data_IF_817782449863
#
_entry.id   IF_817782449863
#
_cell.length_a   1.000
_cell.length_b   1.000
_cell.length_c   1.000
_cell.angle_alpha   90.00
_cell.angle_beta   90.00
_cell.angle_gamma   90.00
#
_symmetry.space_group_name_H-M   'P 1'
#
loop_
_entity.id
_entity.type
_entity.pdbx_description
1 polymer ?
#
# COMPACT_ATOMS: atom_id res chain seq x y z
N UNK A 1 -63.22 -54.67 34.59
CA UNK A 1 -62.33 -53.92 35.03
C UNK A 1 -61.16 -53.97 34.03
N UNK A 2 -61.38 -53.89 33.06
CA UNK A 2 -60.86 -53.46 31.96
C UNK A 2 -60.75 -52.32 31.38
N UNK A 3 -59.69 -51.30 31.45
CA UNK A 3 -59.62 -50.01 31.03
C UNK A 3 -58.44 -49.31 31.59
N UNK A 4 -57.86 -48.98 30.61
CA UNK A 4 -56.08 -47.69 30.91
C UNK A 4 -54.98 -48.03 30.62
N UNK A 5 -54.33 -48.65 29.63
CA UNK A 5 -52.44 -48.91 29.29
C UNK A 5 -52.89 -48.46 28.23
N UNK A 6 -53.37 -47.91 27.56
CA UNK A 6 -53.84 -47.38 25.89
C UNK A 6 -53.24 -45.92 25.72
N UNK A 7 -53.05 -45.25 26.29
CA UNK A 7 -52.37 -43.75 26.39
C UNK A 7 -50.92 -42.82 26.82
N UNK A 8 -50.29 -43.95 27.28
CA UNK A 8 -48.82 -43.59 27.63
C UNK A 8 -47.96 -44.30 26.52
N UNK A 9 -47.94 -44.79 25.56
CA UNK A 9 -47.27 -45.17 24.46
C UNK A 9 -47.22 -43.96 22.99
N UNK A 10 -48.40 -43.25 23.01
CA UNK A 10 -48.36 -42.30 22.11
C UNK A 10 -47.56 -41.14 21.91
N UNK A 11 -47.71 -40.72 23.68
CA UNK A 11 -46.58 -39.75 23.76
C UNK A 11 -45.16 -39.95 23.78
N UNK A 12 -45.12 -41.07 24.22
CA UNK A 12 -43.00 -41.14 23.77
C UNK A 12 -42.91 -41.57 22.74
N UNK A 13 -43.60 -41.65 21.99
CA UNK A 13 -43.34 -41.47 20.02
C UNK A 13 -43.14 -40.39 19.68
N UNK A 14 -43.91 -39.23 20.16
CA UNK A 14 -44.23 -37.62 19.10
C UNK A 14 -42.36 -37.37 19.84
N UNK A 15 -41.86 -37.03 20.98
CA UNK A 15 -40.69 -36.86 20.89
C UNK A 15 -39.36 -37.56 20.18
N UNK A 16 -39.55 -38.62 19.82
CA UNK A 16 -38.39 -40.14 19.34
C UNK A 16 -38.17 -39.03 18.01
N UNK A 17 -38.93 -39.05 17.16
CA UNK A 17 -38.72 -38.56 15.77
C UNK A 17 -38.34 -36.82 15.91
N UNK A 18 -38.33 -36.12 16.35
CA UNK A 18 -37.28 -35.16 16.70
C UNK A 18 -35.73 -35.42 17.08
N UNK A 19 -35.95 -35.90 18.30
CA UNK A 19 -34.61 -36.81 18.75
C UNK A 19 -34.02 -37.45 17.60
N UNK A 20 -34.71 -38.06 17.10
CA UNK A 20 -33.57 -38.85 16.06
C UNK A 20 -32.93 -38.34 14.84
N UNK A 21 -34.28 -36.94 14.32
CA UNK A 21 -33.70 -36.42 13.09
C UNK A 21 -32.74 -35.29 13.61
N UNK A 22 -32.51 -34.86 14.99
CA UNK A 22 -31.55 -34.11 15.75
C UNK A 22 -30.22 -35.00 15.59
N UNK A 23 -30.18 -35.97 15.90
CA UNK A 23 -29.24 -36.68 16.10
C UNK A 23 -28.75 -37.45 14.58
N UNK A 24 -29.67 -37.58 13.84
CA UNK A 24 -28.73 -38.00 12.06
C UNK A 24 -28.20 -36.55 11.81
N UNK A 25 -28.78 -35.21 11.76
CA UNK A 25 -28.10 -34.22 11.37
C UNK A 25 -26.84 -34.32 12.16
N UNK A 26 -26.63 -34.28 13.53
CA UNK A 26 -25.50 -34.35 14.04
C UNK A 26 -24.55 -35.33 13.43
N UNK A 27 -24.92 -36.57 13.43
CA UNK A 27 -24.07 -37.70 12.81
C UNK A 27 -23.64 -37.22 11.29
N UNK A 28 -24.93 -36.63 10.68
CA UNK A 28 -24.21 -35.98 9.30
C UNK A 28 -22.92 -35.07 9.41
N UNK A 29 -22.78 -34.16 10.47
CA UNK A 29 -22.21 -33.32 10.52
C UNK A 29 -20.63 -33.75 10.85
N UNK A 30 -20.96 -34.52 11.61
CA UNK A 30 -19.53 -35.32 11.98
C UNK A 30 -18.90 -36.19 11.34
N UNK A 31 -20.15 -36.56 10.08
CA UNK A 31 -19.01 -37.76 9.03
C UNK A 31 -18.81 -36.89 8.32
N UNK A 32 -19.59 -35.39 7.73
CA UNK A 32 -18.77 -34.51 7.10
C UNK A 32 -17.68 -33.73 7.34
N UNK A 33 -18.05 -33.61 8.99
CA UNK A 33 -16.17 -32.80 9.44
C UNK A 33 -15.11 -33.95 8.89
N UNK A 34 -15.43 -35.09 9.66
CA UNK A 34 -14.27 -36.17 9.07
C UNK A 34 -14.09 -36.52 7.88
N UNK A 35 -14.66 -36.20 6.46
CA UNK A 35 -14.80 -36.38 5.05
C UNK A 35 -13.65 -35.16 4.97
N UNK A 36 -14.14 -34.13 5.51
CA UNK A 36 -13.67 -32.45 4.74
C UNK A 36 -12.41 -32.33 5.73
N UNK A 37 -11.76 -33.30 6.63
CA UNK A 37 -10.62 -33.36 7.44
C UNK A 37 -9.55 -34.11 6.43
N UNK A 38 -10.15 -35.67 6.67
CA UNK A 38 -9.42 -36.41 5.39
C UNK A 38 -9.14 -36.17 4.40
N UNK A 39 -9.92 -35.09 3.30
CA UNK A 39 -9.79 -34.97 2.05
C UNK A 39 -9.10 -33.93 1.70
N UNK A 40 -8.81 -32.66 2.79
CA UNK A 40 -8.13 -31.43 2.87
C UNK A 40 -9.26 -30.19 2.01
N UNK A 41 -10.07 -30.76 1.78
CA UNK A 41 -10.67 -29.97 1.40
C UNK A 41 -11.07 -28.27 1.77
N UNK A 42 -10.89 -28.27 2.90
CA UNK A 42 -10.92 -27.35 3.55
C UNK A 42 -9.64 -26.57 3.78
N UNK A 43 -9.97 -25.45 3.48
CA UNK A 43 -8.07 -24.57 3.22
C UNK A 43 -7.60 -24.88 4.21
N UNK A 44 -6.46 -24.41 4.79
CA UNK A 44 -5.30 -23.83 5.76
C UNK A 44 -5.67 -22.88 6.25
N UNK A 45 -6.35 -22.40 7.72
CA UNK A 45 -6.51 -20.97 8.14
C UNK A 45 -5.09 -20.59 8.08
N UNK A 46 -4.95 -19.38 7.25
CA UNK A 46 -3.81 -18.02 7.62
C UNK A 46 -3.92 -17.46 8.93
N UNK A 47 -3.00 -17.66 9.65
CA UNK A 47 -2.85 -16.84 10.64
C UNK A 47 -3.58 -15.47 10.68
N UNK A 48 -4.87 -15.20 10.85
CA UNK A 48 -5.15 -13.76 10.95
C UNK A 48 -4.35 -12.88 12.20
N UNK A 49 -3.32 -11.95 11.63
CA UNK A 49 -2.62 -11.29 12.51
C UNK A 49 -3.34 -10.35 13.18
N UNK A 50 -3.60 -10.95 14.19
CA UNK A 50 -4.23 -9.94 15.30
C UNK A 50 -3.70 -8.49 15.57
N UNK A 51 -2.35 -8.57 15.59
CA UNK A 51 -1.69 -7.59 15.27
C UNK A 51 -1.43 -6.63 14.49
N UNK A 52 -2.46 -7.18 13.29
CA UNK A 52 -2.61 -5.83 12.42
C UNK A 52 -3.72 -4.77 12.76
N UNK A 53 -4.14 -4.90 13.81
CA UNK A 53 -4.83 -4.37 14.36
C UNK A 53 -4.42 -2.75 14.94
N UNK A 54 -3.03 -2.63 15.15
CA UNK A 54 -1.82 -1.94 15.40
C UNK A 54 -0.46 -1.14 14.35
N UNK A 55 -1.01 -2.01 13.45
CA UNK A 55 -0.65 -1.58 11.88
C UNK A 55 -0.77 -0.03 11.80
N UNK A 56 -0.06 0.76 10.96
CA UNK A 56 -0.42 1.98 10.06
C UNK A 56 -1.57 1.45 9.21
N UNK A 57 -1.50 0.41 8.29
CA UNK A 57 -2.09 -0.16 7.07
C UNK A 57 -3.53 -0.69 7.49
N UNK A 58 -4.59 -0.62 6.82
CA UNK A 58 -6.07 -0.75 7.13
C UNK A 58 -6.05 -1.28 5.61
N UNK A 59 -7.46 -2.31 4.97
CA UNK A 59 -7.84 -2.88 3.79
C UNK A 59 -8.72 -1.71 3.13
N UNK A 60 -8.31 -1.77 2.26
CA UNK A 60 -8.60 -0.72 0.87
C UNK A 60 -10.28 -1.38 0.49
N UNK A 61 -11.25 -0.88 0.40
CA UNK A 61 -12.07 -1.30 -0.73
C UNK A 61 -11.92 -1.60 -1.95
N UNK A 62 -10.92 -0.42 -2.57
CA UNK A 62 -10.28 -1.41 -3.37
C UNK A 62 -9.53 -1.98 -3.61
N UNK A 63 -9.90 -2.59 -4.68
CA UNK A 63 -8.89 -4.30 -5.20
C UNK A 63 -7.70 -3.90 -5.61
N UNK A 64 -7.56 -2.62 -6.25
CA UNK A 64 -6.15 -2.09 -7.02
C UNK A 64 -5.04 -1.73 -6.07
N UNK A 65 -5.97 -1.13 -5.15
CA UNK A 65 -4.97 -0.86 -3.65
C UNK A 65 -4.61 -1.91 -2.97
N UNK A 66 -5.70 -2.86 -2.50
CA UNK A 66 -5.76 -3.94 -1.27
C UNK A 66 -5.79 -3.45 0.13
N UNK A 67 -5.10 -2.55 0.50
CA UNK A 67 -4.77 -1.59 1.70
C UNK A 67 -4.39 -0.59 1.68
N UNK A 68 -4.18 0.28 2.70
CA UNK A 68 -4.06 2.16 2.85
C UNK A 68 -3.59 2.68 3.74
N UNK A 69 -3.00 3.33 3.98
CA UNK A 69 -2.96 3.82 5.44
C UNK A 69 -4.24 4.01 6.02
N UNK A 70 -4.34 4.19 7.54
CA UNK A 70 -5.52 4.34 8.28
C UNK A 70 -5.54 5.59 8.77
N UNK A 71 -6.66 6.56 8.59
CA UNK A 71 -6.67 8.02 9.03
C UNK A 71 -5.97 8.31 10.33
N UNK A 72 -5.52 9.43 10.70
CA UNK A 72 -5.19 10.18 12.02
C UNK A 72 -4.89 9.06 12.91
N UNK A 73 -3.78 7.97 12.28
CA UNK A 73 -3.01 6.91 12.81
C UNK A 73 -1.95 8.45 13.41
N UNK A 74 -1.95 7.35 14.70
CA UNK A 74 -0.70 8.24 15.55
C UNK A 74 -0.35 6.79 16.73
N UNK A 75 1.00 6.14 16.38
CA UNK A 75 1.97 5.51 17.19
C UNK A 75 3.21 5.69 18.00
N UNK A 76 3.27 6.25 18.83
CA UNK A 76 3.99 6.49 20.10
C UNK A 76 5.42 5.62 20.48
N UNK A 77 4.93 4.43 20.16
CA UNK A 77 5.66 3.19 20.24
C UNK A 77 6.18 2.71 19.28
N UNK A 78 6.36 2.91 17.87
CA UNK A 78 6.85 2.86 16.61
C UNK A 78 8.40 2.91 17.05
N UNK A 79 8.48 2.49 18.09
CA UNK A 79 10.15 2.21 18.27
C UNK A 79 11.14 1.02 17.10
N UNK A 80 10.61 0.81 15.74
CA UNK A 80 10.93 0.18 14.85
C UNK A 80 11.30 0.88 13.65
N UNK A 81 12.07 0.99 12.96
CA UNK A 81 12.45 1.44 11.73
C UNK A 81 11.49 1.26 10.91
N UNK A 82 10.80 0.44 11.00
CA UNK A 82 9.95 -0.22 10.00
C UNK A 82 8.54 0.57 10.30
N UNK A 83 8.02 1.63 10.86
CA UNK A 83 6.59 2.00 10.93
C UNK A 83 6.85 3.37 10.83
N UNK A 84 5.81 3.75 10.50
CA UNK A 84 4.97 5.10 10.11
C UNK A 84 4.39 5.59 11.19
N UNK A 85 4.68 6.87 11.98
CA UNK A 85 4.61 6.88 12.99
C UNK A 85 3.38 7.75 13.07
N UNK A 86 2.94 8.61 12.42
CA UNK A 86 1.43 9.09 12.21
C UNK A 86 1.22 9.34 10.41
N UNK A 87 -0.47 9.98 10.98
CA UNK A 87 -0.87 10.03 9.48
C UNK A 87 -1.77 11.19 9.23
N UNK A 88 -2.24 11.91 8.53
CA UNK A 88 -3.29 12.96 8.52
C UNK A 88 -4.52 12.30 8.76
N UNK A 89 -5.62 13.53 8.74
CA UNK A 89 -7.36 13.22 8.27
C UNK A 89 -7.90 11.97 7.07
N UNK A 90 -6.84 12.49 6.40
CA UNK A 90 -7.07 11.65 4.93
C UNK A 90 -6.15 10.29 4.76
N UNK A 91 -5.25 10.21 6.08
CA UNK A 91 -4.55 9.06 5.58
C UNK A 91 -3.22 9.10 5.16
N UNK A 92 -2.71 10.34 4.57
CA UNK A 92 -1.21 10.03 4.24
C UNK A 92 -0.27 10.77 5.28
N UNK A 93 0.95 10.34 5.32
CA UNK A 93 2.09 10.24 5.94
C UNK A 93 2.51 11.82 5.80
N UNK A 94 1.34 12.89 6.07
CA UNK A 94 1.47 14.44 6.04
C UNK A 94 0.90 14.93 7.13
N UNK A 95 1.23 16.50 7.23
CA UNK A 95 0.58 17.72 7.50
C UNK A 95 -1.37 17.64 7.23
N UNK A 96 -1.74 18.07 7.80
CA UNK A 96 -3.45 18.30 7.35
C UNK A 96 -3.46 19.15 6.08
N UNK A 97 -3.91 18.72 4.91
CA UNK A 97 -3.87 19.74 3.51
C UNK A 97 -5.47 20.21 3.38
N UNK A 98 -5.50 21.27 3.21
CA UNK A 98 -6.72 21.61 2.60
C UNK A 98 -7.06 21.39 1.33
N UNK A 99 -8.60 20.87 1.12
CA UNK A 99 -8.96 20.31 -0.35
C UNK A 99 -8.55 21.66 -1.06
N UNK A 100 -9.33 23.03 -0.39
CA UNK A 100 -8.96 24.31 -1.52
C UNK A 100 -7.93 24.64 -1.60
N UNK A 101 -7.77 25.25 -3.02
CA UNK A 101 -6.13 25.25 -3.15
C UNK A 101 -6.04 26.80 -2.35
N UNK A 102 -5.10 27.83 -2.45
CA UNK A 102 -4.24 29.22 -2.19
C UNK A 102 -4.14 29.01 -3.42
N UNK A 103 -4.71 30.64 -4.12
CA UNK A 103 -4.45 31.45 -5.25
C UNK A 103 -3.25 31.47 -5.45
N UNK A 104 -2.52 31.32 -6.81
CA UNK A 104 -1.10 31.42 -7.03
C UNK A 104 -0.27 30.63 -6.34
N UNK A 105 -1.15 29.43 -5.56
CA UNK A 105 0.42 28.46 -4.59
C UNK A 105 0.51 27.00 -5.62
N UNK A 106 1.70 26.74 -6.21
CA UNK A 106 1.38 25.54 -6.68
C UNK A 106 1.60 24.43 -5.64
N UNK A 107 0.77 23.33 -6.56
CA UNK A 107 0.73 21.95 -5.61
C UNK A 107 1.27 20.67 -6.02
N UNK A 108 1.98 20.74 -5.75
CA UNK A 108 2.71 19.09 -5.81
C UNK A 108 2.45 17.89 -5.28
N UNK A 109 2.09 16.92 -5.99
CA UNK A 109 2.02 14.75 -5.39
C UNK A 109 2.94 14.72 -5.60
N UNK A 110 3.95 13.95 -4.52
CA UNK A 110 4.67 13.26 -4.72
C UNK A 110 4.38 11.80 -4.83
N UNK A 111 4.06 11.22 -5.38
CA UNK A 111 3.72 9.77 -5.68
C UNK A 111 4.76 8.41 -5.60
N UNK A 112 4.11 7.95 -4.82
CA UNK A 112 5.29 6.53 -4.88
C UNK A 112 5.47 5.33 -3.53
N UNK A 113 6.03 4.75 -3.40
CA UNK A 113 5.91 3.62 -2.36
C UNK A 113 6.21 4.05 -0.88
N UNK A 114 6.97 2.81 -0.23
CA UNK A 114 7.66 3.29 0.63
C UNK A 114 8.80 4.24 1.16
N UNK A 115 9.65 4.43 -0.04
CA UNK A 115 10.95 5.68 -0.38
C UNK A 115 9.46 7.00 0.13
N UNK A 116 8.58 7.02 -0.66
CA UNK A 116 7.59 8.52 -0.54
C UNK A 116 7.07 8.46 0.61
N UNK A 117 6.61 7.55 1.23
CA UNK A 117 6.01 7.19 2.42
C UNK A 117 7.23 7.63 3.89
N UNK A 118 8.21 7.69 3.18
CA UNK A 118 9.45 7.82 4.37
C UNK A 118 9.53 6.98 5.63
N UNK A 119 9.55 5.47 5.00
CA UNK A 119 10.01 4.39 5.66
C UNK A 119 11.66 4.57 6.19
N UNK A 120 11.26 4.07 7.12
CA UNK A 120 12.81 4.27 8.32
C UNK A 120 12.47 5.65 8.80
N UNK A 121 12.18 6.72 8.51
CA UNK A 121 12.21 8.32 8.93
C UNK A 121 11.41 8.44 10.01
N UNK A 122 11.62 9.03 11.21
CA UNK A 122 10.71 8.90 11.88
C UNK A 122 10.28 10.48 12.14
N UNK A 123 10.95 11.22 12.03
CA UNK A 123 10.44 12.99 11.88
C UNK A 123 9.88 12.92 10.80
N UNK A 124 8.66 13.75 10.51
CA UNK A 124 7.79 13.93 9.35
C UNK A 124 8.70 15.16 8.50
N UNK A 125 9.03 16.24 9.24
CA UNK A 125 9.88 17.30 8.37
C UNK A 125 11.26 16.42 7.97
N UNK A 126 11.56 15.07 8.03
CA UNK A 126 12.90 15.20 7.28
C UNK A 126 12.37 14.14 6.11
N UNK A 127 10.92 13.64 5.99
CA UNK A 127 10.31 13.09 4.97
C UNK A 127 11.42 13.74 3.38
N UNK A 128 10.94 13.28 2.09
CA UNK A 128 11.25 13.68 1.25
C UNK A 128 10.35 14.88 0.98
N UNK A 129 9.20 14.71 1.21
CA UNK A 129 8.27 15.86 0.81
C UNK A 129 7.96 16.94 1.51
N UNK A 130 8.60 16.81 2.80
CA UNK A 130 8.38 17.79 3.65
C UNK A 130 9.72 18.84 3.27
N UNK A 131 11.19 17.98 3.03
CA UNK A 131 12.14 18.44 3.18
C UNK A 131 11.99 19.29 1.73
N UNK A 132 11.46 18.56 0.60
CA UNK A 132 10.98 19.59 -0.97
C UNK A 132 10.36 20.46 -0.51
N UNK A 133 9.20 20.56 -0.11
CA UNK A 133 8.48 21.63 0.38
C UNK A 133 9.14 22.74 1.38
N UNK A 134 10.32 22.61 2.19
CA UNK A 134 10.96 23.00 3.02
C UNK A 134 12.13 24.02 2.05
N UNK A 135 12.38 23.96 0.98
CA UNK A 135 13.30 24.34 0.13
C UNK A 135 12.93 25.44 -0.45
N UNK A 136 11.69 25.49 -0.47
CA UNK A 136 10.35 26.79 -1.21
C UNK A 136 10.72 27.79 0.11
N UNK A 137 9.96 29.03 0.12
CA UNK A 137 9.73 30.20 0.90
C UNK A 137 8.29 29.61 1.42
N UNK A 138 8.05 29.76 3.14
CA UNK A 138 7.09 29.32 3.44
C UNK A 138 5.98 29.99 3.01
N UNK A 139 5.24 28.79 2.42
CA UNK A 139 3.24 28.87 1.71
C UNK A 139 3.61 29.41 0.08
N UNK A 140 5.10 29.12 -0.46
CA UNK A 140 5.27 29.45 -2.04
C UNK A 140 4.98 28.44 -2.69
N UNK A 141 4.82 27.08 -2.25
CA UNK A 141 4.43 25.51 -2.83
C UNK A 141 3.83 24.43 -1.70
N UNK A 142 2.77 23.74 -1.77
CA UNK A 142 2.93 22.91 -0.92
C UNK A 142 3.25 21.46 -1.60
N UNK A 143 3.49 20.78 -0.87
CA UNK A 143 3.96 19.61 -1.25
C UNK A 143 3.65 18.45 -0.70
N UNK A 144 2.61 17.66 -1.87
CA UNK A 144 1.51 16.68 -0.76
C UNK A 144 2.02 14.90 -0.74
N UNK A 145 2.06 14.41 0.35
CA UNK A 145 3.07 13.10 0.59
C UNK A 145 1.73 11.80 0.35
N UNK A 146 1.94 10.96 -0.93
CA UNK A 146 0.83 10.44 -1.55
C UNK A 146 1.63 8.59 -1.33
N UNK A 147 2.86 8.78 -0.92
CA UNK A 147 3.24 7.26 -0.20
C UNK A 147 2.72 6.16 0.32
N UNK A 148 2.69 4.80 -0.03
CA UNK A 148 2.23 3.76 0.92
C UNK A 148 3.07 2.50 0.37
N UNK A 149 3.83 2.50 1.43
CA UNK A 149 4.84 1.31 1.29
C UNK A 149 4.03 0.38 0.74
N UNK A 150 4.89 -0.53 -0.07
CA UNK A 150 4.51 -1.50 -1.19
C UNK A 150 3.74 -1.47 -2.13
N UNK A 151 3.33 -0.75 -2.25
CA UNK A 151 2.30 -0.42 -3.68
C UNK A 151 3.38 -0.84 -4.74
N UNK A 152 2.30 -0.85 -6.29
CA UNK A 152 3.10 -0.74 -7.15
C UNK A 152 2.26 0.08 -8.01
N UNK A 153 3.00 0.41 -9.54
CA UNK A 153 3.14 1.68 -10.35
C UNK A 153 1.42 1.78 -10.75
N UNK A 154 0.83 0.61 -10.84
CA UNK A 154 -0.79 0.92 -10.91
C UNK A 154 -1.45 1.16 -9.61
N UNK A 155 -1.15 0.83 -8.67
CA UNK A 155 -2.12 0.99 -7.17
C UNK A 155 -1.51 2.22 -6.45
N UNK A 156 -0.04 2.69 -6.98
CA UNK A 156 -0.12 4.43 -6.50
C UNK A 156 -0.90 5.19 -7.49
N UNK A 157 -0.93 4.93 -9.09
CA UNK A 157 -1.82 5.77 -9.58
C UNK A 157 -3.52 5.67 -9.32
N UNK A 158 -3.78 4.39 -9.02
CA UNK A 158 -5.65 4.35 -8.59
C UNK A 158 -5.49 5.26 -6.94
N UNK A 159 -4.76 5.13 -5.80
CA UNK A 159 -4.55 6.31 -4.99
C UNK A 159 -4.28 7.62 -5.29
N UNK A 160 -3.55 8.37 -6.55
CA UNK A 160 -4.00 9.35 -7.12
C UNK A 160 -5.25 9.80 -7.46
N UNK A 161 -6.22 8.39 -8.66
CA UNK A 161 -7.32 8.55 -8.84
C UNK A 161 -8.53 9.10 -7.90
N UNK A 162 -7.95 8.03 -6.73
CA UNK A 162 -9.15 7.49 -5.76
C UNK A 162 -8.94 8.83 -4.63
N UNK A 163 -7.62 9.83 -4.30
CA UNK A 163 -8.05 10.56 -3.15
C UNK A 163 -7.10 11.78 -3.37
N UNK A 164 -6.16 11.42 -4.54
CA UNK A 164 -5.24 12.72 -4.79
C UNK A 164 -5.58 13.73 -6.03
N UNK A 165 -6.44 13.41 -6.64
CA UNK A 165 -7.18 14.34 -7.35
C UNK A 165 -8.03 15.27 -7.03
N UNK A 166 -8.69 15.07 -5.79
CA UNK A 166 -9.24 16.30 -5.55
C UNK A 166 -8.53 17.46 -4.85
N UNK A 167 -7.53 17.35 -4.54
CA UNK A 167 -6.43 18.07 -4.14
C UNK A 167 -5.62 19.22 -5.33
N UNK A 168 -6.64 18.61 -7.05
CA UNK A 168 -5.92 19.58 -7.71
C UNK A 168 -4.69 19.66 -8.04
N UNK A 169 -4.15 18.87 -8.25
CA UNK A 169 -2.23 19.50 -7.98
C UNK A 169 -2.17 19.89 -9.57
N UNK A 170 -1.00 20.96 -8.96
CA UNK A 170 -0.73 21.65 -10.66
C UNK A 170 0.79 20.26 -11.08
N UNK A 171 1.39 19.42 -10.39
CA UNK A 171 2.27 18.51 -11.12
C UNK A 171 2.55 17.44 -10.50
N UNK A 172 2.37 16.21 -10.77
CA UNK A 172 2.48 14.75 -9.61
C UNK A 172 3.65 14.15 -10.64
N UNK A 173 4.70 13.89 -9.43
CA UNK A 173 5.60 13.40 -9.28
C UNK A 173 5.25 11.96 -9.21
N UNK A 174 5.63 11.29 -10.01
CA UNK A 174 5.45 9.54 -9.43
C UNK A 174 6.95 9.19 -9.40
N UNK A 175 7.36 8.90 -8.17
CA UNK A 175 8.62 8.64 -7.83
C UNK A 175 8.91 6.91 -7.85
N UNK A 176 9.48 6.56 -9.25
CA UNK A 176 9.72 4.57 -9.49
C UNK A 176 10.82 4.09 -8.70
N UNK A 177 10.56 2.93 -8.50
CA UNK A 177 11.75 1.94 -8.01
C UNK A 177 11.43 0.76 -8.41
N UNK A 178 11.98 0.14 -8.55
CA UNK A 178 12.54 -1.17 -9.81
C UNK A 178 11.11 -1.79 -8.58
N UNK A 179 11.46 -2.07 -7.46
CA UNK A 179 10.47 -3.17 -6.88
C UNK A 179 8.32 -2.63 -7.29
N UNK A 180 8.60 -1.75 -7.97
CA UNK A 180 7.36 -1.24 -8.62
C UNK A 180 6.66 -2.16 -9.70
N UNK A 181 7.84 -3.02 -10.25
CA UNK A 181 7.35 -3.97 -11.24
C UNK A 181 6.80 -5.11 -10.88
N UNK A 182 7.54 -5.63 -8.87
CA UNK A 182 7.10 -6.40 -8.48
C UNK A 182 6.09 -6.21 -7.56
N UNK A 183 4.65 -6.28 -7.98
CA UNK A 183 3.45 -6.31 -6.72
C UNK A 183 3.85 -7.04 -5.54
N UNK A 184 3.39 -6.44 -4.58
CA UNK A 184 3.93 -7.28 -3.29
C UNK A 184 2.84 -7.42 -2.12
N UNK A 185 1.75 -8.10 -3.60
CA UNK A 185 0.57 -8.74 -3.02
C UNK A 185 0.70 -9.52 -2.54
N UNK A 186 1.73 -10.29 -1.74
CA UNK A 186 1.84 -11.52 -1.17
C UNK A 186 2.31 -10.53 0.68
N UNK A 187 2.28 -9.34 0.66
CA UNK A 187 1.91 -8.97 1.86
C UNK A 187 0.97 -8.04 1.88
N UNK A 188 -0.07 -8.30 1.05
CA UNK A 188 -1.54 -7.31 1.75
C UNK A 188 -1.84 -8.18 2.58
N UNK A 189 -2.54 -9.60 3.36
CA UNK A 189 -2.60 -10.33 3.93
C UNK A 189 -2.14 -9.65 5.41
N UNK A 190 -0.72 -9.31 5.67
CA UNK A 190 -0.22 -8.80 6.22
C UNK A 190 -0.74 -6.71 6.63
N UNK A 191 -0.98 -6.64 5.38
CA UNK A 191 -1.52 -4.90 5.96
C UNK A 191 -2.70 -4.79 5.47
N UNK A 192 -3.65 -5.21 5.31
CA UNK A 192 -5.01 -5.56 5.33
C UNK A 192 -5.32 -6.38 6.38
N UNK A 193 -6.22 -5.06 7.14
CA UNK A 193 -6.92 -6.13 8.78
C UNK A 193 -7.98 -6.68 7.99
N UNK A 194 -8.24 -7.68 9.01
CA UNK A 194 -9.33 -8.76 9.03
C UNK A 194 -10.75 -7.81 9.50
N UNK A 195 -11.75 -8.28 9.00
CA UNK A 195 -13.21 -8.24 8.70
C UNK A 195 -13.25 -8.20 10.73
N UNK A 196 -14.03 -7.25 11.45
CA UNK A 196 -14.35 -7.32 12.67
C UNK A 196 -15.23 -8.73 13.05
N UNK A 197 -15.14 -9.49 13.68
CA UNK A 197 -16.29 -10.54 14.35
C UNK A 197 -16.02 -11.06 15.92
N UNK A 198 -17.15 -11.74 16.22
CA UNK A 198 -16.69 -11.90 17.00
C UNK A 198 -15.97 -12.93 17.53
N UNK A 199 -15.58 -13.21 18.95
CA UNK A 199 -14.25 -14.15 19.23
C UNK A 199 -14.63 -15.36 18.87
N UNK A 200 -15.94 -16.26 19.14
CA UNK A 200 -16.76 -17.50 19.34
C UNK A 200 -16.55 -17.70 17.68
N UNK A 201 -17.15 -16.70 16.78
CA UNK A 201 -16.55 -16.55 14.93
C UNK A 201 -16.15 -17.25 14.85
N UNK A 202 -14.90 -16.49 15.16
CA UNK A 202 -13.42 -16.84 14.68
C UNK A 202 -13.28 -18.48 15.31
N UNK A 203 -13.61 -18.67 16.39
CA UNK A 203 -12.99 -20.23 17.16
C UNK A 203 -13.79 -21.14 16.07
N UNK A 204 -14.66 -20.72 16.11
CA UNK A 204 -15.11 -22.04 14.91
C UNK A 204 -14.56 -21.93 13.61
N UNK A 205 -13.90 -20.98 12.95
CA UNK A 205 -13.89 -20.99 12.24
C UNK A 205 -12.52 -21.76 11.93
N UNK A 206 -11.70 -21.45 13.10
CA UNK A 206 -10.50 -22.16 13.35
C UNK A 206 -10.44 -23.80 12.99
N UNK A 207 -11.44 -24.07 14.24
CA UNK A 207 -11.62 -25.72 14.53
C UNK A 207 -12.60 -26.25 13.58
N UNK A 208 -13.65 -25.84 12.70
CA UNK A 208 -14.77 -26.92 12.56
C UNK A 208 -14.15 -26.49 10.92
N UNK A 209 -13.64 -27.44 10.33
CA UNK A 209 -13.40 -27.27 9.14
C UNK A 209 -14.62 -27.26 8.05
N UNK A 210 -15.57 -27.55 8.11
CA UNK A 210 -16.90 -27.30 7.27
C UNK A 210 -17.17 -26.05 7.44
N UNK A 211 -17.38 -25.52 9.08
CA UNK A 211 -17.38 -24.35 8.86
C UNK A 211 -16.64 -23.00 8.38
N UNK A 212 -15.53 -23.10 7.97
CA UNK A 212 -14.43 -22.41 7.29
C UNK A 212 -14.95 -22.75 5.67
N UNK A 213 -14.85 -24.36 5.46
CA UNK A 213 -15.49 -24.34 3.52
C UNK A 213 -16.48 -23.13 3.38
N UNK A 214 -16.99 -23.25 3.91
CA UNK A 214 -19.00 -22.72 4.23
C UNK A 214 -18.84 -21.35 4.28
N UNK A 215 -17.84 -21.04 5.34
CA UNK A 215 -17.81 -19.52 5.19
C UNK A 215 -16.66 -18.85 4.43
N UNK A 216 -15.70 -19.53 3.52
CA UNK A 216 -14.96 -19.02 2.31
C UNK A 216 -16.04 -18.94 1.41
N UNK A 217 -16.38 -20.32 0.99
CA UNK A 217 -17.11 -20.37 -0.60
C UNK A 217 -18.50 -19.26 -0.69
N UNK A 218 -19.23 -19.30 0.60
CA UNK A 218 -20.50 -18.13 0.65
C UNK A 218 -20.04 -16.64 1.63
N UNK A 219 -18.47 -16.24 1.79
CA UNK A 219 -18.19 -14.98 2.34
C UNK A 219 -19.23 -14.60 3.71
N UNK A 220 -19.05 -15.83 4.57
CA UNK A 220 -20.04 -15.57 5.57
C UNK A 220 -18.93 -14.67 6.87
N UNK A 221 -19.78 -13.74 7.07
CA UNK A 221 -18.85 -13.30 8.04
C UNK A 221 -17.35 -11.97 7.84
N UNK A 222 -17.81 -12.31 6.03
CA UNK A 222 -16.32 -11.82 5.29
C UNK A 222 -15.22 -12.75 5.36
N UNK A 223 -15.25 -13.68 5.91
CA UNK A 223 -14.27 -15.11 5.98
C UNK A 223 -13.65 -15.19 3.95
N UNK A 224 -14.36 -15.22 3.37
CA UNK A 224 -14.22 -15.14 1.17
C UNK A 224 -13.54 -14.08 1.31
N UNK A 225 -13.29 -12.91 1.72
CA UNK A 225 -13.00 -11.86 1.36
C UNK A 225 -11.63 -11.57 2.33
N UNK A 226 -11.31 -12.05 3.65
CA UNK A 226 -10.28 -12.34 4.25
C UNK A 226 -9.54 -13.57 3.67
N UNK A 227 -9.96 -14.39 2.88
CA UNK A 227 -9.58 -15.77 2.19
C UNK A 227 -8.59 -15.07 1.13
N UNK A 228 -6.93 -15.07 0.97
CA UNK A 228 -6.15 -14.75 0.20
C UNK A 228 -6.25 -13.39 -0.76
N UNK A 229 -6.62 -12.59 0.51
CA UNK A 229 -6.46 -10.77 0.09
C UNK A 229 -5.48 -10.76 -0.93
N UNK A 230 -4.07 -11.41 -0.93
CA UNK A 230 -3.38 -11.56 -2.50
C UNK A 230 -3.86 -11.49 -3.94
N UNK A 231 -4.66 -12.93 -3.85
CA UNK A 231 -5.02 -13.32 -4.63
C UNK A 231 -6.03 -12.28 -5.59
N UNK A 232 -6.95 -11.68 -4.94
CA UNK A 232 -8.02 -10.61 -5.37
C UNK A 232 -7.11 -9.16 -5.42
N UNK A 233 -5.95 -8.81 -5.11
CA UNK A 233 -5.35 -7.62 -5.11
C UNK A 233 -4.30 -8.00 -6.47
N UNK A 234 -4.08 -9.55 -6.95
CA UNK A 234 -2.74 -9.77 -7.97
C UNK A 234 -3.99 -9.40 -9.19
N UNK A 235 -5.13 -10.40 -9.01
CA UNK A 235 -6.02 -10.27 -9.71
C UNK A 235 -6.42 -9.12 -10.58
N UNK A 236 -6.65 -8.12 -9.46
CA UNK A 236 -7.36 -6.61 -9.91
C UNK A 236 -6.17 -5.97 -10.39
N UNK A 237 -4.98 -6.05 -10.00
CA UNK A 237 -3.71 -5.26 -10.55
C UNK A 237 -3.55 -6.20 -11.96
N UNK A 238 -3.41 -7.59 -12.26
CA UNK A 238 -3.34 -8.09 -12.98
C UNK A 238 -1.80 -8.10 -13.96
N UNK A 239 -1.23 -8.31 -15.18
CA UNK A 239 -0.09 -8.53 -15.65
C UNK A 239 0.43 -7.10 -15.90
N UNK A 240 1.57 -6.56 -16.25
CA UNK A 240 2.24 -5.57 -16.76
C UNK A 240 1.64 -4.21 -15.95
N UNK A 241 1.69 -3.90 -14.55
CA UNK A 241 1.08 -3.01 -13.69
C UNK A 241 2.00 -1.54 -14.18
N UNK A 242 3.17 -1.52 -14.14
CA UNK A 242 3.87 -0.73 -14.73
C UNK A 242 3.48 0.07 -15.96
N UNK A 243 3.43 -0.51 -17.46
CA UNK A 243 2.99 0.07 -18.45
C UNK A 243 2.11 0.53 -17.93
N UNK A 244 0.30 -0.25 -17.47
CA UNK A 244 -0.74 0.36 -17.95
C UNK A 244 -0.54 1.32 -16.39
N UNK A 245 -0.13 1.03 -15.16
CA UNK A 245 -0.06 2.31 -14.33
C UNK A 245 0.32 3.65 -15.26
N UNK A 246 1.25 3.49 -15.82
CA UNK A 246 1.99 4.74 -16.63
C UNK A 246 0.91 5.30 -17.48
N UNK A 247 0.48 4.51 -18.45
CA UNK A 247 -0.68 4.92 -19.37
C UNK A 247 -2.11 5.31 -18.81
N UNK A 248 -2.63 4.54 -17.16
CA UNK A 248 -3.27 5.42 -16.89
C UNK A 248 -3.26 6.73 -15.95
N UNK A 249 -1.82 6.97 -15.46
CA UNK A 249 -1.44 8.44 -15.18
C UNK A 249 -1.07 9.33 -16.32
N UNK A 250 -0.88 8.94 -17.57
CA UNK A 250 -1.00 9.96 -18.23
C UNK A 250 -2.60 10.34 -18.78
N UNK A 251 -3.11 9.55 -18.79
CA UNK A 251 -5.01 9.23 -19.33
C UNK A 251 -5.18 10.62 -17.93
N UNK A 252 -5.15 10.75 -17.08
CA UNK A 252 -5.29 11.47 -15.44
C UNK A 252 -5.05 12.71 -15.85
N UNK A 253 -3.86 12.92 -15.95
CA UNK A 253 -2.93 14.13 -16.77
C UNK A 253 -3.68 15.06 -17.45
N UNK A 254 -4.00 14.26 -18.56
CA UNK A 254 -4.98 15.02 -19.77
C UNK A 254 -6.08 15.33 -19.32
N UNK A 255 -6.89 14.35 -18.25
CA UNK A 255 -8.09 14.22 -18.17
C UNK A 255 -8.52 15.71 -16.99
N UNK A 256 -7.40 15.68 -15.80
CA UNK A 256 -7.48 16.73 -14.97
C UNK A 256 -6.17 17.93 -15.22
N UNK A 257 -5.44 17.58 -16.07
CA UNK A 257 -5.05 19.30 -16.26
C UNK A 257 -3.88 19.26 -15.71
N UNK A 258 -3.25 18.10 -14.68
CA UNK A 258 -2.11 18.30 -14.23
C UNK A 258 -0.73 17.94 -15.01
N UNK A 259 0.19 18.42 -14.60
CA UNK A 259 1.86 17.87 -14.80
C UNK A 259 2.22 16.34 -14.94
N UNK A 260 2.41 15.46 -15.26
CA UNK A 260 2.89 14.32 -15.10
C UNK A 260 4.65 14.32 -15.33
N UNK A 261 5.27 13.76 -14.28
CA UNK A 261 6.96 13.57 -14.53
C UNK A 261 6.89 12.01 -13.66
N UNK A 262 7.92 11.58 -14.45
CA UNK A 262 8.48 10.29 -13.58
C UNK A 262 9.95 10.61 -13.33
N UNK A 263 9.77 10.03 -11.89
CA UNK A 263 11.35 10.54 -11.38
C UNK A 263 12.14 9.16 -10.87
N UNK A 264 13.24 8.73 -11.49
CA UNK A 264 13.97 6.83 -11.15
C UNK A 264 14.51 7.31 -9.85
N UNK A 265 14.45 6.60 -8.70
CA UNK A 265 14.89 6.61 -7.22
C UNK A 265 16.16 5.64 -7.54
N UNK A 266 17.34 6.04 -7.32
CA UNK A 266 18.87 5.28 -7.21
C UNK A 266 18.45 3.90 -6.36
N UNK A 267 18.96 2.89 -6.35
CA UNK A 267 19.48 1.79 -5.63
C UNK A 267 20.87 2.20 -4.79
N UNK A 268 20.88 1.93 -3.10
CA UNK A 268 21.93 2.44 -2.58
C UNK A 268 23.17 0.99 -2.33
N UNK A 269 24.19 0.56 -3.02
CA UNK A 269 25.09 -0.85 -2.47
C UNK A 269 26.38 0.29 -2.22
N UNK A 270 26.89 -0.63 -1.10
CA UNK A 270 27.94 -0.38 0.07
C UNK A 270 28.91 0.70 -1.11
N UNK A 271 29.13 0.01 -2.32
CA UNK A 271 30.67 1.21 -3.17
C UNK A 271 30.06 1.80 -4.31
N UNK A 272 28.68 1.71 -4.84
CA UNK A 272 27.60 2.34 -5.78
C UNK A 272 26.88 2.30 -5.77
N UNK A 273 26.13 3.19 -6.49
CA UNK A 273 24.67 3.84 -6.75
C UNK A 273 24.51 3.23 -7.73
N UNK A 274 22.95 2.10 -7.88
CA UNK A 274 22.39 1.45 -8.96
C UNK A 274 21.33 2.26 -9.46
N UNK A 275 21.35 2.35 -10.76
CA UNK A 275 20.71 2.82 -11.71
C UNK A 275 19.74 2.09 -12.40
N UNK A 276 19.56 0.74 -12.32
CA UNK A 276 18.92 -0.42 -12.98
C UNK A 276 17.72 -0.83 -12.52
N UNK A 277 16.55 -0.39 -13.07
CA UNK A 277 15.22 -0.91 -13.00
C UNK A 277 14.75 -2.23 -13.25
N UNK A 278 15.28 -3.27 -12.93
CA UNK A 278 14.42 -4.28 -13.72
C UNK A 278 13.41 -4.79 -13.69
N UNK A 279 12.75 -5.04 -15.02
CA UNK A 279 11.46 -5.71 -14.75
C UNK A 279 11.83 -7.38 -14.32
N UNK A 280 11.71 -7.86 -13.31
CA UNK A 280 12.23 -9.62 -13.24
C UNK A 280 12.11 -10.32 -14.40
N UNK A 281 11.11 -10.47 -15.70
CA UNK A 281 10.69 -10.65 -16.80
C UNK A 281 11.45 -10.71 -18.34
N UNK A 282 12.12 -9.47 -18.03
CA UNK A 282 12.65 -8.50 -19.60
C UNK A 282 14.16 -8.71 -18.99
N UNK A 283 14.73 -7.75 -20.72
CA UNK A 283 16.05 -8.04 -20.44
C UNK A 283 16.60 -6.87 -20.14
N UNK A 284 15.77 -5.91 -20.13
CA UNK A 284 15.33 -4.34 -20.25
C UNK A 284 14.93 -4.32 -18.85
N UNK A 285 16.82 -3.11 -18.54
CA UNK A 285 16.35 -2.64 -17.42
C UNK A 285 15.43 -1.00 -17.09
N UNK A 286 15.23 -0.27 -18.45
CA UNK A 286 14.54 0.47 -18.62
C UNK A 286 13.16 0.62 -19.49
N UNK A 287 12.38 -0.56 -19.01
CA UNK A 287 11.12 -0.91 -19.67
C UNK A 287 10.57 0.86 -19.45
N UNK A 288 10.31 1.20 -17.92
CA UNK A 288 9.44 1.79 -17.51
C UNK A 288 9.68 3.55 -18.12
N UNK A 289 11.29 3.52 -18.69
CA UNK A 289 11.54 4.72 -19.31
C UNK A 289 10.50 4.60 -20.68
N UNK A 290 10.63 3.72 -21.43
CA UNK A 290 10.43 3.90 -22.94
C UNK A 290 8.46 3.80 -22.42
N UNK A 291 8.13 3.25 -21.42
CA UNK A 291 6.27 3.01 -21.45
C UNK A 291 6.23 5.27 -21.40
N UNK A 292 6.87 5.64 -19.84
CA UNK A 292 7.20 6.89 -20.07
C UNK A 292 6.78 7.77 -21.34
N UNK A 293 8.21 7.71 -22.71
CA UNK A 293 8.20 8.02 -23.53
C UNK A 293 7.23 7.88 -24.41
N UNK A 294 6.83 6.80 -24.77
CA UNK A 294 5.45 6.70 -25.56
C UNK A 294 4.34 7.13 -24.77
N UNK A 295 4.08 7.57 -23.89
CA UNK A 295 2.68 8.12 -23.11
C UNK A 295 3.04 10.00 -23.38
N UNK A 296 4.81 10.02 -23.87
CA UNK A 296 4.93 11.86 -23.65
C UNK A 296 4.97 12.15 -22.31
N UNK A 297 5.86 11.61 -21.13
CA UNK A 297 5.59 11.69 -19.82
C UNK A 297 7.28 11.89 -19.85
N UNK A 298 7.41 12.77 -19.36
CA UNK A 298 9.21 13.56 -19.31
C UNK A 298 9.59 12.29 -18.03
N UNK A 299 10.70 11.82 -18.43
CA UNK A 299 11.52 10.89 -17.26
C UNK A 299 12.75 11.35 -16.99
N UNK A 300 12.88 11.50 -15.94
CA UNK A 300 14.63 11.70 -15.15
C UNK A 300 14.76 10.99 -13.99
N UNK A 301 16.46 11.30 -13.50
CA UNK A 301 16.31 10.66 -11.94
C UNK A 301 17.28 11.59 -10.91
N UNK A 302 17.32 10.68 -10.15
CA UNK A 302 18.23 11.15 -8.76
C UNK A 302 19.42 10.95 -8.51
N UNK A 303 20.27 10.35 -9.54
CA UNK A 303 21.58 9.23 -9.54
C UNK A 303 22.41 10.53 -9.16
N UNK A 304 22.57 11.21 -10.22
CA UNK A 304 23.46 12.19 -10.43
C UNK A 304 23.65 12.89 -9.08
N UNK A 305 22.70 13.68 -8.33
CA UNK A 305 22.46 14.70 -7.26
C UNK A 305 23.25 13.51 -6.13
N UNK A 306 22.42 12.62 -5.45
CA UNK A 306 23.38 11.67 -4.97
C UNK A 306 24.98 11.37 -5.36
N UNK A 307 25.39 11.21 -6.72
CA UNK A 307 26.94 11.37 -6.94
C UNK A 307 27.18 12.98 -6.70
N UNK A 308 27.13 13.97 -7.04
CA UNK A 308 27.32 14.96 -6.44
C UNK A 308 27.76 15.08 -5.12
N UNK A 309 26.52 15.06 -4.16
CA UNK A 309 26.84 15.15 -2.99
C UNK A 309 27.70 14.40 -2.27
N UNK A 310 27.70 13.26 -2.50
CA UNK A 310 29.12 12.23 -2.08
C UNK A 310 30.54 12.78 -2.26
N UNK A 311 30.42 13.38 -4.14
CA UNK A 311 32.24 14.21 -4.64
C UNK A 311 32.31 15.42 -3.63
N UNK A 312 31.35 16.12 -3.36
CA UNK A 312 31.13 17.23 -2.72
C UNK A 312 31.57 17.00 -1.13
N UNK A 313 31.32 15.55 -0.64
CA UNK A 313 31.83 15.16 0.34
C UNK A 313 33.54 14.35 0.76
N UNK A 314 34.35 15.15 -0.24
CA UNK A 314 35.52 14.04 -0.27
C UNK A 314 35.49 12.71 -0.48
N UNK A 315 34.91 12.05 -1.48
CA UNK A 315 35.08 10.73 -2.38
C UNK A 315 34.30 9.52 -1.83
N UNK A 316 34.83 8.42 -1.85
CA UNK A 316 33.91 7.10 -1.82
C UNK A 316 33.66 6.83 -0.83
N UNK A 317 31.93 7.59 -0.56
CA UNK A 317 31.48 6.96 0.16
C UNK A 317 30.80 5.70 0.37
N UNK A 318 30.63 4.91 1.23
CA UNK A 318 30.00 3.88 1.70
C UNK A 318 27.80 4.43 1.45
N UNK A 319 27.80 4.86 0.66
CA UNK A 319 26.25 5.49 -0.36
C UNK A 319 25.46 4.49 0.74
N UNK A 320 25.24 3.26 0.99
CA UNK A 320 24.41 2.25 1.66
C UNK A 320 24.45 3.02 3.41
N UNK A 321 25.18 3.02 3.93
CA UNK A 321 25.64 4.30 5.42
C UNK A 321 25.24 5.14 4.96
N UNK A 322 25.46 6.21 4.22
CA UNK A 322 25.25 7.95 4.23
C UNK A 322 23.55 7.69 3.44
N UNK A 323 23.63 7.44 3.23
CA UNK A 323 21.84 8.07 2.00
C UNK A 323 20.61 6.77 3.02
N UNK A 324 20.91 5.72 3.23
CA UNK A 324 19.95 5.08 3.89
C UNK A 324 19.60 4.37 4.97
N UNK A 325 18.42 4.21 5.31
CA UNK A 325 18.77 3.82 6.90
C UNK A 325 19.50 2.40 7.01
N UNK A 326 20.29 1.74 6.31
CA UNK A 326 20.89 0.58 6.36
C UNK A 326 20.51 -0.26 5.36
N UNK A 327 19.79 -0.45 4.35
CA UNK A 327 19.58 -1.19 3.43
C UNK A 327 19.98 -0.78 2.14
N UNK A 328 19.56 -0.97 0.99
CA UNK A 328 19.75 -0.79 -0.35
C UNK A 328 18.87 0.67 -0.67
N UNK A 329 17.55 0.43 -0.61
CA UNK A 329 16.66 1.61 -0.65
C UNK A 329 15.95 2.81 -0.12
N UNK A 330 15.88 2.43 1.25
CA UNK A 330 14.96 3.26 1.94
C UNK A 330 15.95 4.54 2.03
N UNK A 331 15.49 5.95 1.96
CA UNK A 331 16.42 7.09 2.37
C UNK A 331 16.79 7.38 4.11
N UNK A 332 17.56 7.77 3.97
CA UNK A 332 17.96 8.81 5.23
C UNK A 332 17.45 9.81 5.39
N UNK A 333 17.51 10.48 6.72
CA UNK A 333 17.10 12.12 6.58
C UNK A 333 18.03 12.57 5.62
N UNK A 334 19.11 12.23 6.02
CA UNK A 334 20.75 12.92 4.79
C UNK A 334 19.75 12.53 3.07
N UNK A 335 19.37 11.34 2.70
CA UNK A 335 19.07 10.60 1.60
C UNK A 335 18.04 11.42 1.14
N UNK A 336 16.95 11.85 1.98
CA UNK A 336 15.79 12.39 1.73
C UNK A 336 16.16 13.88 1.31
N UNK A 337 16.99 14.52 2.08
CA UNK A 337 17.87 15.53 2.10
C UNK A 337 18.38 16.26 0.44
N UNK A 338 18.99 15.38 0.00
CA UNK A 338 19.81 14.88 -1.35
C UNK A 338 18.24 15.09 -2.28
N UNK A 339 17.61 13.83 -2.51
CA UNK A 339 16.25 13.47 -2.83
C UNK A 339 16.06 14.77 -3.43
N UNK A 340 15.22 15.78 -2.30
CA UNK A 340 14.26 17.30 -2.08
C UNK A 340 15.49 18.35 -2.89
N UNK A 341 16.65 18.31 -2.84
CA UNK A 341 17.58 18.87 -3.49
C UNK A 341 17.48 18.89 -5.18
N UNK A 342 17.25 17.69 -5.49
CA UNK A 342 17.17 16.93 -6.65
C UNK A 342 16.22 17.14 -7.38
N UNK A 343 14.90 16.82 -6.77
CA UNK A 343 13.11 17.20 -6.99
C UNK A 343 13.11 18.73 -6.76
N UNK A 344 13.53 19.45 -6.64
CA UNK A 344 13.62 20.90 -6.57
C UNK A 344 14.29 21.66 -7.87
N UNK A 345 15.05 20.98 -7.83
CA UNK A 345 16.28 21.25 -9.43
C UNK A 345 15.53 20.51 -10.27
N UNK A 346 15.22 19.32 -10.69
CA UNK A 346 14.27 18.60 -11.66
C UNK A 346 12.72 19.70 -12.08
N UNK A 347 11.78 19.77 -10.83
CA UNK A 347 10.80 20.60 -11.05
C UNK A 347 10.88 21.81 -11.53
N UNK A 348 12.10 22.81 -11.19
CA UNK A 348 12.30 24.09 -11.93
C UNK A 348 12.44 24.04 -13.24
N UNK A 349 13.74 23.16 -13.56
CA UNK A 349 13.88 22.79 -14.67
C UNK A 349 12.84 22.10 -15.90
N UNK A 350 12.08 21.24 -15.56
CA UNK A 350 10.99 20.62 -16.26
C UNK A 350 9.93 21.89 -16.18
N UNK A 351 9.41 22.54 -15.43
CA UNK A 351 8.36 23.22 -15.30
C UNK A 351 8.75 24.48 -15.05
N UNK A 352 9.48 25.36 -15.71
CA UNK A 352 10.17 27.06 -15.81
C UNK A 352 8.78 28.03 -15.42
N UNK A 353 7.69 27.71 -15.97
CA UNK A 353 6.50 28.61 -16.18
C UNK A 353 5.59 28.68 -14.86
N UNK A 354 6.21 27.19 -13.86
CA UNK A 354 5.39 27.44 -12.64
C UNK A 354 6.04 27.97 -11.71
N UNK A 355 7.47 27.80 -11.49
CA UNK A 355 8.57 28.12 -10.80
C UNK A 355 9.49 29.05 -11.10
N UNK A 356 9.14 29.73 -12.29
CA UNK A 356 10.04 30.91 -12.42
C UNK A 356 10.13 32.10 -11.62
N UNK A 357 8.86 32.90 -11.03
CA UNK A 357 8.32 33.58 -10.16
C UNK A 357 8.48 33.45 -8.66
N UNK A 358 8.90 31.71 -8.10
CA UNK A 358 9.14 31.52 -6.61
C UNK A 358 10.87 31.49 -6.53
N UNK A 359 11.56 32.24 -5.66
CA UNK A 359 12.76 32.52 -5.19
C UNK A 359 13.35 30.97 -4.74
N UNK A 360 14.16 31.01 -4.41
CA UNK A 360 14.76 29.76 -3.61
C UNK A 360 15.07 30.30 -2.16
N UNK A 361 14.88 29.43 -1.36
CA UNK A 361 14.98 29.56 0.22
C UNK A 361 16.33 29.85 0.13
N UNK A 362 16.87 31.16 0.96
CA UNK A 362 18.58 30.82 1.40
C UNK A 362 18.45 30.15 2.47
N UNK A 363 19.63 29.45 2.40
CA UNK A 363 20.03 28.02 3.76
C UNK A 363 20.15 29.08 4.72
#
# INVERSE_FOLDING_TARGET
MESDQSTSRATRRWWARPLLLLASILFALIVGELAIRLTGLAPTPIPIDLEASKSVYQRSANPIMGYELKPNYSDRLADTHQSLPKTNSDGQRDIERAIERRPGVPRVILLGDSVVAGHGIYELDETISRQLENRFPPDAVEVLNFGVGGYCTLAEVELLRTKGLKYQPDIVVLLFLGNDYTNLNARVHMYASSHPRAAWINQCFLRSHIFRLVSIRLNLFGFGDDWQPEMRHAKAVGPNNVERGIEQFKKLADEHGFRPIVVLWPGFDDGRLVDVWHEPKTTDPHAVVRFAERCGIPTTGLIDFFRRDAEALGGNPNYRVRYSIGDTLHPSPRGAAVAALGLEEILRQQFPEIFANIPRRSP
#
